data_IF_473267016035
#
_entry.id   IF_473267016035
#
_cell.length_a   1.000
_cell.length_b   1.000
_cell.length_c   1.000
_cell.angle_alpha   90.00
_cell.angle_beta   90.00
_cell.angle_gamma   90.00
#
_symmetry.space_group_name_H-M   'P 1'
#
loop_
_entity.id
_entity.type
_entity.pdbx_description
1 polymer ?
#
# COMPACT_ATOMS: atom_id res chain seq x y z
N UNK A 1 -15.54 -3.17 6.12
CA UNK A 1 -16.17 -3.84 5.87
C UNK A 1 -14.92 -4.91 5.44
N UNK A 2 -14.95 -6.52 5.63
CA UNK A 2 -14.29 -7.19 5.15
C UNK A 2 -14.59 -7.32 3.77
N UNK A 3 -13.32 -7.38 2.66
CA UNK A 3 -13.48 -7.12 1.31
C UNK A 3 -13.81 -9.02 1.03
N UNK A 4 -14.53 -9.85 0.63
CA UNK A 4 -13.80 -11.16 0.77
C UNK A 4 -14.23 -11.33 -1.17
N UNK A 5 -13.17 -12.42 -1.54
CA UNK A 5 -13.53 -12.98 -2.85
C UNK A 5 -14.13 -14.31 -2.43
N UNK A 6 -14.64 -14.53 -3.40
CA UNK A 6 -15.01 -16.01 -3.19
C UNK A 6 -15.29 -16.60 -4.84
N UNK A 7 -14.23 -17.53 -4.77
CA UNK A 7 -14.50 -18.05 -5.63
C UNK A 7 -15.42 -19.79 -6.34
N UNK A 8 -16.40 -19.64 -6.88
CA UNK A 8 -16.73 -21.07 -7.53
C UNK A 8 -16.70 -22.00 -8.73
N UNK A 9 -16.22 -22.88 -8.59
CA UNK A 9 -15.45 -23.85 -10.04
C UNK A 9 -15.71 -24.83 -9.90
N UNK A 10 -15.98 -25.72 -11.40
CA UNK A 10 -16.01 -27.15 -11.32
C UNK A 10 -14.29 -26.91 -11.55
N UNK A 11 -14.05 -28.72 -10.68
CA UNK A 11 -12.91 -29.00 -11.70
C UNK A 11 -12.77 -30.21 -12.37
N UNK A 12 -11.91 -29.70 -13.91
CA UNK A 12 -11.98 -31.12 -15.13
C UNK A 12 -11.12 -32.33 -14.33
N UNK A 13 -11.12 -33.15 -15.01
CA UNK A 13 -10.43 -34.64 -14.72
C UNK A 13 -8.92 -34.05 -15.25
N UNK A 14 -8.29 -33.11 -15.59
CA UNK A 14 -7.18 -32.62 -15.80
C UNK A 14 -6.62 -31.69 -14.66
N UNK A 15 -7.59 -31.49 -13.83
CA UNK A 15 -7.17 -30.44 -12.84
C UNK A 15 -7.82 -29.25 -13.20
N UNK A 16 -8.31 -28.57 -14.27
CA UNK A 16 -8.92 -27.57 -14.68
C UNK A 16 -9.58 -26.79 -13.89
N UNK A 17 -10.12 -26.01 -14.02
CA UNK A 17 -10.40 -25.11 -13.23
C UNK A 17 -11.30 -24.09 -13.62
N UNK A 18 -13.11 -24.36 -13.91
CA UNK A 18 -13.35 -22.91 -15.07
C UNK A 18 -15.21 -22.81 -13.62
N UNK A 19 -14.96 -21.42 -13.64
CA UNK A 19 -16.08 -20.60 -12.55
C UNK A 19 -16.24 -19.39 -12.90
N UNK A 20 -16.37 -18.78 -11.41
CA UNK A 20 -16.67 -17.32 -11.28
C UNK A 20 -15.97 -16.99 -10.12
N UNK A 21 -15.35 -15.98 -10.61
CA UNK A 21 -15.00 -15.10 -8.44
C UNK A 21 -16.24 -14.09 -8.46
N UNK A 22 -16.15 -13.52 -7.59
CA UNK A 22 -17.28 -12.52 -6.79
C UNK A 22 -16.36 -11.49 -6.27
N UNK A 23 -16.65 -10.19 -6.08
CA UNK A 23 -15.94 -9.34 -5.28
C UNK A 23 -16.91 -8.24 -4.38
N UNK A 24 -17.38 -8.63 -3.12
CA UNK A 24 -18.01 -7.95 -2.76
C UNK A 24 -19.88 -8.47 -3.37
N UNK A 25 -20.78 -7.42 -3.30
CA UNK A 25 -22.46 -7.99 -3.40
C UNK A 25 -22.04 -7.89 -5.13
N UNK A 26 -21.56 -7.08 -5.56
CA UNK A 26 -22.05 -6.80 -7.32
C UNK A 26 -21.27 -7.13 -8.19
N UNK A 27 -20.25 -7.68 -8.09
CA UNK A 27 -18.68 -8.25 -8.76
C UNK A 27 -18.87 -9.30 -9.34
N UNK A 28 -19.25 -10.05 -10.54
CA UNK A 28 -18.95 -11.32 -10.82
C UNK A 28 -18.57 -11.34 -12.17
N UNK A 29 -17.19 -11.94 -12.44
CA UNK A 29 -16.47 -12.60 -13.40
C UNK A 29 -16.28 -13.75 -13.60
N UNK A 30 -16.03 -14.66 -15.13
CA UNK A 30 -15.74 -15.99 -15.31
C UNK A 30 -14.13 -15.66 -14.85
N UNK A 31 -13.72 -16.67 -14.93
CA UNK A 31 -12.65 -17.31 -14.61
C UNK A 31 -12.37 -19.00 -15.02
N UNK A 32 -11.27 -18.88 -16.09
CA UNK A 32 -10.66 -20.52 -15.73
C UNK A 32 -8.98 -20.14 -15.40
N UNK A 33 -8.70 -21.88 -14.97
CA UNK A 33 -7.34 -21.78 -14.23
C UNK A 33 -7.07 -23.11 -14.98
N UNK A 34 -5.41 -23.33 -15.45
CA UNK A 34 -4.55 -24.75 -15.41
C UNK A 34 -3.77 -25.21 -14.02
N UNK A 35 -3.68 -26.52 -13.90
CA UNK A 35 -2.93 -26.92 -12.99
C UNK A 35 -1.38 -26.19 -13.24
N UNK A 36 -0.34 -25.89 -12.23
CA UNK A 36 0.87 -25.32 -12.82
C UNK A 36 1.45 -25.59 -11.33
N UNK A 37 3.21 -26.19 -12.30
CA UNK A 37 3.90 -26.70 -11.02
C UNK A 37 4.81 -26.09 -10.71
N UNK A 38 5.13 -25.01 -11.49
CA UNK A 38 6.32 -23.98 -11.76
C UNK A 38 5.58 -22.27 -11.76
N UNK A 39 3.96 -22.19 -11.22
CA UNK A 39 3.54 -20.93 -10.56
C UNK A 39 3.60 -21.08 -9.64
N UNK A 40 4.36 -19.36 -9.18
CA UNK A 40 4.21 -18.66 -7.80
C UNK A 40 3.98 -17.47 -7.95
N UNK A 41 3.58 -16.98 -6.41
CA UNK A 41 3.04 -15.73 -6.36
C UNK A 41 5.01 -14.49 -6.28
N UNK A 42 5.00 -13.58 -6.98
CA UNK A 42 6.18 -12.76 -7.27
C UNK A 42 6.24 -12.61 -5.97
N UNK A 43 7.37 -12.05 -5.51
CA UNK A 43 7.76 -11.46 -4.13
C UNK A 43 7.32 -9.73 -4.59
N UNK A 44 6.25 -9.49 -3.15
CA UNK A 44 6.24 -8.27 -3.13
C UNK A 44 6.94 -6.94 -3.38
N UNK A 45 8.31 -7.54 -2.69
CA UNK A 45 9.44 -6.40 -3.06
C UNK A 45 10.46 -6.62 -4.62
N UNK A 46 9.26 -7.42 -5.06
CA UNK A 46 9.89 -7.76 -6.36
C UNK A 46 9.10 -7.04 -8.09
N UNK A 47 7.69 -6.95 -7.60
CA UNK A 47 6.72 -6.12 -8.16
C UNK A 47 6.97 -4.81 -8.71
N UNK A 48 7.33 -3.65 -7.82
CA UNK A 48 7.60 -2.27 -8.38
C UNK A 48 9.38 -2.10 -7.83
N UNK A 49 10.01 -0.67 -8.30
CA UNK A 49 10.74 -0.03 -7.73
C UNK A 49 10.62 1.40 -8.48
N UNK A 50 12.25 2.09 -7.02
CA UNK A 50 12.11 3.45 -7.91
C UNK A 50 13.23 3.22 -9.03
N UNK A 51 13.66 3.96 -9.81
CA UNK A 51 14.51 4.68 -10.73
C UNK A 51 15.70 4.66 -9.36
N UNK A 52 16.97 4.37 -10.31
CA UNK A 52 18.26 4.65 -9.37
C UNK A 52 18.62 6.15 -9.47
N UNK A 53 18.78 6.42 -7.91
CA UNK A 53 18.77 8.14 -7.41
C UNK A 53 17.92 8.72 -7.34
N UNK A 54 16.42 8.13 -7.59
CA UNK A 54 15.30 9.02 -7.46
C UNK A 54 15.17 9.28 -6.12
N UNK A 55 14.43 10.76 -6.02
CA UNK A 55 13.88 10.83 -4.62
C UNK A 55 12.27 11.65 -4.56
N UNK A 56 11.95 11.33 -3.45
CA UNK A 56 10.71 11.58 -3.13
C UNK A 56 10.51 13.45 -3.44
N UNK A 57 9.56 13.90 -4.12
CA UNK A 57 9.64 14.90 -4.41
C UNK A 57 8.03 15.74 -4.85
N UNK A 58 7.19 15.92 -3.95
CA UNK A 58 6.04 15.30 -4.49
C UNK A 58 5.22 16.68 -3.53
N UNK A 59 4.61 17.64 -3.77
CA UNK A 59 3.63 18.38 -2.61
C UNK A 59 2.49 18.20 -2.89
N UNK A 60 1.83 17.62 -1.87
CA UNK A 60 0.72 16.95 -1.80
C UNK A 60 -0.04 17.89 -1.15
N UNK A 61 -1.84 18.29 -1.10
CA UNK A 61 -2.69 18.66 -0.03
C UNK A 61 -2.61 17.53 0.79
N UNK A 62 -3.08 18.01 2.35
CA UNK A 62 -3.25 17.23 3.28
C UNK A 62 -4.88 17.06 3.17
N UNK A 63 -5.25 15.44 3.47
CA UNK A 63 -6.77 15.35 2.77
C UNK A 63 -7.80 16.08 3.61
N UNK A 64 -7.45 16.42 4.87
CA UNK A 64 -9.02 17.14 5.67
C UNK A 64 -8.88 18.75 5.34
N UNK A 65 -7.58 19.36 5.78
CA UNK A 65 -7.10 21.16 5.51
C UNK A 65 -7.11 21.56 4.30
N UNK A 66 -6.36 20.75 3.56
CA UNK A 66 -6.02 21.42 2.16
C UNK A 66 -4.81 21.90 1.92
N UNK A 67 -3.99 21.96 3.30
CA UNK A 67 -2.69 21.97 3.75
C UNK A 67 -1.66 22.05 2.57
N UNK A 68 -1.06 22.56 1.73
CA UNK A 68 0.08 21.57 0.86
C UNK A 68 1.34 21.34 1.74
N UNK A 69 1.42 20.31 1.47
CA UNK A 69 2.88 19.60 2.70
C UNK A 69 3.84 19.29 1.37
N UNK A 70 5.11 19.58 1.37
CA UNK A 70 6.47 18.72 1.03
C UNK A 70 6.55 17.81 1.29
N UNK A 71 6.53 16.71 0.92
CA UNK A 71 6.80 15.04 1.03
C UNK A 71 8.05 15.26 1.21
N UNK A 72 8.94 15.42 0.14
CA UNK A 72 10.17 15.31 0.66
C UNK A 72 10.63 16.01 1.76
N UNK A 73 10.49 17.55 2.07
CA UNK A 73 11.10 18.21 3.24
C UNK A 73 10.78 17.59 4.68
N UNK A 74 9.33 17.06 4.43
CA UNK A 74 8.64 15.70 5.57
C UNK A 74 9.32 14.65 6.25
N UNK A 75 9.68 14.62 5.00
CA UNK A 75 10.90 13.10 5.14
C UNK A 75 12.44 13.75 5.41
N UNK A 76 12.88 14.37 5.11
CA UNK A 76 14.08 15.14 4.89
C UNK A 76 15.03 14.63 6.63
N UNK A 77 15.95 13.97 6.32
CA UNK A 77 17.30 13.43 6.99
C UNK A 77 16.59 12.04 8.36
N UNK A 78 15.30 11.85 7.90
CA UNK A 78 15.05 11.16 8.59
C UNK A 78 14.31 9.63 8.35
N UNK A 79 14.48 8.29 8.45
CA UNK A 79 13.91 7.31 8.04
C UNK A 79 12.31 7.45 7.80
N UNK A 80 11.91 7.07 6.74
CA UNK A 80 10.56 6.98 6.62
C UNK A 80 9.88 5.84 5.68
N UNK A 81 8.16 5.61 6.39
CA UNK A 81 7.46 5.06 5.22
C UNK A 81 6.25 5.38 4.64
N UNK A 82 6.71 5.37 3.39
CA UNK A 82 5.39 6.10 2.97
C UNK A 82 4.34 4.74 2.44
N UNK A 83 3.47 4.99 2.60
CA UNK A 83 2.47 3.99 2.27
C UNK A 83 1.57 4.76 0.78
N UNK A 84 1.65 4.21 -0.19
CA UNK A 84 0.47 4.63 -1.31
C UNK A 84 -0.81 3.78 -1.19
N UNK A 85 -1.88 3.99 -0.75
CA UNK A 85 -3.07 3.62 -0.55
C UNK A 85 -4.31 3.82 -1.22
N UNK A 86 -5.75 3.51 -0.90
CA UNK A 86 -6.87 4.23 -1.09
C UNK A 86 -8.10 3.78 0.13
N UNK A 87 -8.80 4.68 0.24
CA UNK A 87 -10.03 4.48 1.20
C UNK A 87 -10.90 3.11 1.15
N UNK A 88 -10.51 2.60 -0.56
CA UNK A 88 -11.56 1.90 -0.77
C UNK A 88 -11.00 0.92 -1.11
N UNK A 89 -9.76 0.52 -0.60
CA UNK A 89 -8.98 -0.70 -0.91
C UNK A 89 -8.98 -1.54 0.49
N UNK A 90 -9.10 -3.17 0.78
CA UNK A 90 -9.56 -3.55 1.83
C UNK A 90 -7.90 -4.02 2.58
N UNK A 91 -7.25 -4.32 1.24
CA UNK A 91 -5.94 -4.61 1.75
C UNK A 91 -4.93 -3.66 2.21
N UNK A 92 -5.22 -2.35 1.84
CA UNK A 92 -4.17 -1.26 2.57
C UNK A 92 -4.90 -0.65 3.80
N UNK A 93 -6.50 -1.26 3.92
CA UNK A 93 -6.67 -1.17 5.44
C UNK A 93 -6.21 -2.15 6.07
N UNK A 94 -5.44 -3.08 5.84
CA UNK A 94 -4.99 -4.35 6.95
C UNK A 94 -3.09 -3.94 7.20
N UNK A 95 -2.79 -3.44 5.86
CA UNK A 95 -1.54 -3.14 5.77
C UNK A 95 -1.72 -1.95 6.61
N UNK A 96 -2.60 -0.74 6.98
CA UNK A 96 -2.29 0.35 7.86
C UNK A 96 -2.43 0.08 8.76
N UNK A 97 -3.63 -0.86 9.76
CA UNK A 97 -3.47 -1.46 10.73
C UNK A 97 -1.91 -1.46 11.14
N UNK A 98 -1.50 -2.76 10.28
CA UNK A 98 -0.20 -2.88 10.45
C UNK A 98 0.84 -1.68 11.13
N UNK A 99 1.01 -0.70 9.58
CA UNK A 99 1.23 0.88 9.78
C UNK A 99 1.26 1.59 11.14
N UNK A 100 -0.36 1.42 11.54
CA UNK A 100 -0.08 2.05 12.93
C UNK A 100 -0.16 1.34 14.08
N UNK A 101 0.59 0.20 14.09
CA UNK A 101 1.08 -0.40 15.23
C UNK A 101 2.42 -0.12 15.17
N UNK A 102 3.11 -0.02 13.93
CA UNK A 102 4.70 -0.11 13.37
C UNK A 102 5.29 1.44 14.09
N UNK A 103 3.71 2.56 13.83
CA UNK A 103 4.17 3.77 14.11
C UNK A 103 3.99 4.23 15.89
N UNK A 104 3.54 3.20 16.60
CA UNK A 104 3.35 3.88 18.27
C UNK A 104 4.91 3.08 18.05
N UNK A 105 5.66 2.89 17.37
CA UNK A 105 7.26 1.70 18.09
C UNK A 105 8.06 2.43 17.92
N UNK A 106 7.83 2.56 15.99
CA UNK A 106 9.17 3.51 15.61
C UNK A 106 9.17 5.13 15.08
N UNK A 107 8.01 5.51 15.10
CA UNK A 107 7.88 7.11 15.65
C UNK A 107 8.82 7.98 16.69
N UNK A 108 8.45 7.64 17.97
CA UNK A 108 9.32 7.57 18.97
C UNK A 108 11.03 7.52 18.91
N UNK A 109 11.44 6.49 17.43
CA UNK A 109 12.51 6.79 17.15
C UNK A 109 13.18 7.15 16.19
N UNK A 110 12.22 8.28 15.90
CA UNK A 110 12.42 9.40 14.42
C UNK A 110 12.21 8.54 13.31
N UNK A 111 11.53 7.67 13.29
CA UNK A 111 11.08 7.40 12.02
C UNK A 111 9.59 7.65 11.63
N UNK A 112 9.24 8.82 10.01
CA UNK A 112 8.39 9.10 9.52
C UNK A 112 7.57 8.32 8.87
N UNK A 113 5.95 8.52 9.25
CA UNK A 113 5.36 8.01 8.56
C UNK A 113 3.92 8.49 7.62
N UNK A 114 3.79 8.04 6.34
CA UNK A 114 3.07 9.14 5.58
C UNK A 114 1.85 7.96 5.06
N UNK A 115 1.05 8.15 4.85
CA UNK A 115 0.34 7.25 3.86
C UNK A 115 -0.21 8.73 2.55
N UNK A 116 -0.14 8.20 1.58
CA UNK A 116 -0.57 9.16 0.36
C UNK A 116 -1.75 8.20 -0.23
N UNK A 117 -3.04 9.22 -0.24
CA UNK A 117 -4.23 8.04 -0.63
C UNK A 117 -4.50 8.41 -1.95
N UNK A 118 -4.65 8.01 -2.88
CA UNK A 118 -5.49 7.73 -4.26
C UNK A 118 -7.02 7.19 -4.18
N UNK A 119 -7.87 7.99 -4.44
CA UNK A 119 -9.29 8.03 -4.32
C UNK A 119 -9.85 7.86 -5.65
N UNK A 120 -11.47 6.95 -5.62
CA UNK A 120 -12.16 7.22 -6.68
C UNK A 120 -12.67 8.98 -7.27
N UNK A 121 -12.45 9.80 -6.93
CA UNK A 121 -12.88 10.79 -7.42
C UNK A 121 -11.55 11.59 -7.37
N UNK A 122 -10.92 12.53 -8.53
CA UNK A 122 -10.09 13.73 -8.17
C UNK A 122 -10.90 14.82 -7.58
N UNK A 123 -12.09 15.39 -7.16
CA UNK A 123 -12.24 16.27 -6.30
C UNK A 123 -11.69 15.63 -4.70
N UNK A 124 -11.02 16.22 -3.91
CA UNK A 124 -10.43 16.19 -2.71
C UNK A 124 -11.92 16.13 -1.47
N UNK A 125 -12.55 17.05 -1.57
CA UNK A 125 -14.00 17.41 -1.12
C UNK A 125 -14.95 15.89 -1.01
N UNK A 126 -14.75 15.18 -2.44
CA UNK A 126 -15.79 14.06 -2.51
C UNK A 126 -15.08 12.81 -1.81
N UNK A 127 -13.30 13.36 -1.85
CA UNK A 127 -12.65 12.28 -1.27
C UNK A 127 -12.32 12.06 0.30
N UNK A 128 -13.14 13.52 0.68
CA UNK A 128 -12.64 13.57 1.83
C UNK A 128 -13.56 12.62 3.03
N UNK A 129 -14.93 12.26 2.68
CA UNK A 129 -15.99 11.82 3.15
C UNK A 129 -15.27 9.96 3.56
N UNK A 130 -15.29 9.23 2.05
CA UNK A 130 -14.55 8.09 2.79
C UNK A 130 -13.15 8.16 3.39
N UNK A 131 -12.04 9.15 3.01
CA UNK A 131 -11.13 9.14 3.71
C UNK A 131 -11.16 9.72 5.39
N UNK A 132 -11.96 10.13 5.62
CA UNK A 132 -12.87 10.36 7.51
C UNK A 132 -13.03 9.74 7.72
N UNK A 133 -13.48 8.52 7.30
CA UNK A 133 -14.23 6.96 8.09
C UNK A 133 -12.99 6.64 8.13
N UNK A 134 -12.13 6.58 6.96
CA UNK A 134 -10.77 5.51 7.10
C UNK A 134 -9.74 6.05 8.21
N UNK A 135 -9.55 7.43 8.05
CA UNK A 135 -8.44 7.48 9.26
C UNK A 135 -9.42 7.66 10.48
N UNK A 136 -10.36 7.87 10.59
CA UNK A 136 -10.83 7.75 12.40
C UNK A 136 -11.35 5.98 12.66
N UNK A 137 -11.57 5.22 11.37
CA UNK A 137 -11.77 3.45 11.96
C UNK A 137 -10.71 3.35 11.68
N UNK A 138 -9.76 3.46 11.74
CA UNK A 138 -8.27 3.06 11.52
C UNK A 138 -7.68 3.54 12.86
N UNK A 139 -7.76 4.26 13.43
CA UNK A 139 -7.21 5.62 14.10
C UNK A 139 -5.29 6.18 13.61
N UNK A 140 -5.61 6.48 12.79
CA UNK A 140 -4.54 7.08 11.58
C UNK A 140 -3.53 7.89 12.25
N UNK A 141 -2.48 7.68 12.95
CA UNK A 141 -1.51 8.96 13.79
C UNK A 141 -0.77 9.44 13.11
N UNK A 142 -0.60 9.44 11.48
CA UNK A 142 0.21 10.11 11.23
C UNK A 142 -0.47 10.70 9.95
N UNK A 143 0.41 12.24 9.11
CA UNK A 143 -0.04 12.22 8.11
C UNK A 143 -1.03 11.65 6.65
N UNK A 144 -1.71 11.97 6.25
CA UNK A 144 -2.76 11.61 5.33
C UNK A 144 -2.40 12.48 4.20
N UNK A 145 -2.09 12.18 2.77
CA UNK A 145 -1.85 13.23 1.71
C UNK A 145 -3.01 12.92 0.90
N UNK A 146 -3.76 13.40 0.31
CA UNK A 146 -4.11 13.39 -1.31
C UNK A 146 -3.81 13.34 -2.23
N UNK A 147 -3.09 12.16 -2.91
CA UNK A 147 -2.65 12.04 -3.93
C UNK A 147 -3.09 12.01 -5.25
N UNK A 148 -4.72 12.16 -5.17
CA UNK A 148 -5.39 12.38 -6.25
C UNK A 148 -6.60 10.92 -6.84
N UNK A 149 -6.69 10.81 -7.73
CA UNK A 149 -7.69 9.62 -8.28
C UNK A 149 -6.78 8.40 -8.71
N UNK A 150 -7.30 6.82 -8.93
CA UNK A 150 -6.82 6.22 -8.63
C UNK A 150 -6.52 5.95 -10.25
N UNK A 151 -5.13 6.06 -10.35
CA UNK A 151 -4.28 5.85 -11.50
C UNK A 151 -3.29 6.87 -11.79
N UNK A 152 -3.69 7.81 -10.88
CA UNK A 152 -2.59 9.30 -10.97
C UNK A 152 -1.29 8.98 -9.79
N UNK A 153 -1.17 8.13 -9.83
CA UNK A 153 0.27 7.83 -8.74
C UNK A 153 1.38 8.07 -10.04
N UNK A 154 1.67 7.12 -11.01
CA UNK A 154 3.06 8.38 -12.26
C UNK A 154 3.11 9.30 -12.22
N UNK A 155 1.67 10.18 -11.79
CA UNK A 155 1.85 11.28 -11.54
C UNK A 155 2.38 12.34 -10.23
N UNK A 156 2.03 11.50 -9.59
CA UNK A 156 2.89 11.90 -8.08
C UNK A 156 4.32 11.25 -7.82
N UNK A 157 4.13 9.91 -8.13
CA UNK A 157 5.66 9.13 -8.26
C UNK A 157 6.31 9.17 -9.65
N UNK A 158 6.82 9.77 -10.65
CA UNK A 158 6.96 9.21 -11.84
C UNK A 158 8.03 8.72 -11.84
N UNK A 159 9.16 8.49 -10.99
CA UNK A 159 10.03 7.33 -10.69
C UNK A 159 9.69 6.29 -10.33
N UNK A 160 8.55 5.93 -9.70
CA UNK A 160 8.16 4.75 -9.23
C UNK A 160 7.71 4.10 -10.86
N UNK A 161 8.64 2.93 -10.76
CA UNK A 161 8.22 2.11 -12.27
C UNK A 161 7.89 0.63 -11.49
N UNK A 162 6.78 0.28 -12.72
CA UNK A 162 5.99 -1.40 -13.02
C UNK A 162 5.38 -0.98 -11.73
N UNK A 163 4.74 0.00 -11.26
CA UNK A 163 3.73 0.32 -9.71
C UNK A 163 2.28 -1.28 -9.89
N UNK A 164 2.44 -2.12 -9.23
CA UNK A 164 1.47 -2.92 -9.58
C UNK A 164 0.19 -3.19 -8.94
N UNK A 165 -0.66 -1.65 -8.04
CA UNK A 165 -1.37 -2.01 -7.10
C UNK A 165 -1.34 -1.55 -5.91
N UNK A 166 -2.34 -1.78 -4.94
CA UNK A 166 -2.36 -0.83 -3.58
C UNK A 166 -2.48 -2.40 -2.68
N UNK A 167 -2.33 -1.90 -1.66
CA UNK A 167 -1.08 -0.63 -1.05
C UNK A 167 0.18 -0.97 -2.01
N UNK A 168 1.13 0.00 -1.84
CA UNK A 168 2.41 -0.01 -2.27
C UNK A 168 3.00 0.98 -1.35
N UNK A 169 3.98 0.20 -0.52
CA UNK A 169 5.01 0.81 0.62
C UNK A 169 6.17 0.84 0.03
N UNK A 170 6.83 2.51 0.52
CA UNK A 170 8.00 2.76 -0.08
C UNK A 170 8.92 2.93 1.32
N UNK A 171 9.93 2.05 1.39
CA UNK A 171 10.68 2.16 2.30
C UNK A 171 12.53 3.32 2.50
N UNK A 172 12.34 4.11 3.14
CA UNK A 172 13.49 5.62 2.54
C UNK A 172 14.48 5.52 3.53
N UNK A 173 15.30 5.63 3.33
CA UNK A 173 16.75 6.08 4.32
C UNK A 173 17.25 7.75 4.47
N UNK A 174 17.87 7.40 5.88
CA UNK A 174 18.27 9.06 5.96
C UNK A 174 18.78 9.89 5.16
N UNK A 175 19.19 9.72 3.73
CA UNK A 175 19.70 10.09 2.83
C UNK A 175 18.27 10.48 1.58
N UNK A 176 17.59 10.12 1.66
CA UNK A 176 15.96 9.94 1.05
C UNK A 176 16.11 9.06 0.23
N UNK A 177 17.02 8.05 0.00
CA UNK A 177 17.29 7.17 -0.87
C UNK A 177 16.20 5.86 -0.58
N UNK A 178 15.10 5.52 -1.46
CA UNK A 178 14.12 4.34 -1.36
C UNK A 178 15.15 2.74 -1.22
N UNK A 179 15.06 2.67 -0.44
CA UNK A 179 15.48 0.75 0.22
C UNK A 179 14.68 -0.31 -0.52
N UNK A 180 13.56 -0.02 -0.13
CA UNK A 180 12.43 -0.91 -0.71
C UNK A 180 11.51 -0.14 -1.02
N UNK A 181 10.56 -1.38 -1.99
CA UNK A 181 9.24 -0.76 -2.71
C UNK A 181 8.53 -2.12 -2.17
N UNK A 182 7.73 -2.31 -1.34
CA UNK A 182 6.81 -3.86 -1.50
C UNK A 182 5.38 -3.36 -1.67
N UNK A 183 5.00 -4.09 -2.71
CA UNK A 183 3.60 -3.86 -3.66
C UNK A 183 2.73 -5.54 -3.18
N UNK A 184 1.66 -4.89 -2.61
CA UNK A 184 0.19 -5.88 -1.88
C UNK A 184 0.49 -6.41 -0.60
N UNK A 185 -0.03 -6.97 -0.02
CA UNK A 185 -0.14 -7.06 1.54
C UNK A 185 -0.42 -8.48 1.42
N UNK A 186 0.32 -9.53 2.31
CA UNK A 186 -0.21 -10.75 3.22
C UNK A 186 -1.40 -10.30 4.23
N UNK A 187 -2.34 -10.30 4.48
CA UNK A 187 -3.86 -10.43 5.14
C UNK A 187 -3.62 -11.00 6.82
N UNK A 188 -3.77 -10.37 7.71
CA UNK A 188 -3.42 -11.00 8.98
C UNK A 188 -3.85 -12.67 9.00
N UNK A 189 -4.90 -12.87 8.51
CA UNK A 189 -5.35 -14.37 7.73
C UNK A 189 -4.25 -15.23 7.37
N UNK A 190 -3.63 -15.02 6.80
CA UNK A 190 -2.49 -15.71 5.79
C UNK A 190 -1.19 -16.39 6.42
N UNK A 191 -0.33 -17.40 6.33
CA UNK A 191 1.01 -18.07 6.59
C UNK A 191 1.70 -16.49 6.45
N UNK A 192 2.01 -16.08 5.61
CA UNK A 192 3.13 -15.08 5.11
C UNK A 192 2.95 -13.59 5.50
N UNK A 193 1.76 -13.63 6.63
CA UNK A 193 1.75 -12.22 7.04
C UNK A 193 2.90 -12.33 7.88
N UNK A 194 3.42 -13.02 8.91
CA UNK A 194 4.20 -12.71 9.73
C UNK A 194 5.41 -12.53 9.70
N UNK A 195 5.82 -13.58 8.39
CA UNK A 195 6.95 -13.42 7.67
C UNK A 195 6.99 -12.02 7.24
N UNK A 196 6.27 -11.55 6.47
CA UNK A 196 6.18 -10.37 5.52
C UNK A 196 6.38 -9.02 6.82
N UNK A 197 5.18 -9.04 7.99
CA UNK A 197 5.80 -7.83 9.04
C UNK A 197 6.87 -8.06 9.70
N UNK A 198 7.66 -9.01 10.13
CA UNK A 198 9.01 -9.34 10.61
C UNK A 198 10.14 -8.89 9.91
N UNK A 199 10.08 -9.26 8.35
CA UNK A 199 11.05 -8.49 7.62
C UNK A 199 10.50 -6.99 7.35
N UNK A 200 9.79 -6.59 7.02
CA UNK A 200 9.61 -5.20 7.32
C UNK A 200 10.25 -4.38 8.94
N UNK A 201 9.83 -5.01 9.94
CA UNK A 201 9.97 -4.70 11.12
C UNK A 201 11.51 -4.78 11.28
N UNK A 202 12.90 -5.56 10.76
CA UNK A 202 14.14 -5.80 10.57
C UNK A 202 14.37 -4.65 9.43
N UNK A 203 13.93 -4.49 8.46
CA UNK A 203 14.24 -3.78 7.77
C UNK A 203 14.15 -2.08 8.31
N UNK A 204 13.34 -1.62 9.04
CA UNK A 204 13.41 -0.53 9.98
C UNK A 204 14.11 0.16 11.13
N UNK A 205 14.61 -1.33 11.27
CA UNK A 205 15.41 -1.74 12.60
C UNK A 205 17.40 -1.21 11.97
N UNK A 206 17.31 -2.07 10.67
CA UNK A 206 18.52 -1.90 9.74
C UNK A 206 18.98 -0.30 9.58
N UNK A 207 17.12 0.81 9.25
CA UNK A 207 17.89 1.91 8.34
C UNK A 207 17.99 2.62 9.77
N UNK A 208 17.24 2.66 10.71
CA UNK A 208 17.16 3.60 11.86
C UNK A 208 18.94 3.70 12.55
N UNK A 209 19.40 2.28 12.50
CA UNK A 209 20.88 1.81 13.09
C UNK A 209 21.41 2.62 11.90
N UNK A 210 21.92 2.75 10.64
CA UNK A 210 22.16 3.41 9.17
C UNK A 210 22.31 4.94 9.51
#
# INVERSE_FOLDING_TARGET
>A
GIHAYVFKAQIARDGSLRGHHFSGKKYAAPFTAQPSETFALRDPESIARMKPGARISAVLPEWNTGESIDLGGLIRGKVAVLQIMGSWCPNCMDETRMMVDFHRNWAPKGVEFVAVSFERSSNREEAQVPLAKCVRDLQIPYPVLFGGKIGAVGSVFPDLEQFGGYPTTLFVDKKGTVRVVSTGFYGPGTRKYLEHRDRQWALLAKLVSE
#
